data_IF_643724233186
#
_entry.id   IF_643724233186
#
_cell.length_a   1.000
_cell.length_b   1.000
_cell.length_c   1.000
_cell.angle_alpha   90.00
_cell.angle_beta   90.00
_cell.angle_gamma   90.00
#
_symmetry.space_group_name_H-M   'P 1'
#
loop_
_entity.id
_entity.type
_entity.pdbx_description
1 polymer ?
#
# COMPACT_ATOMS: atom_id res chain seq x y z
N UNK A 1 -19.69 -0.27 4.77
CA UNK A 1 -18.52 0.30 4.36
C UNK A 1 -18.03 -1.65 4.56
N UNK A 2 -17.23 -2.13 3.27
CA UNK A 2 -17.05 -3.78 3.34
C UNK A 2 -15.57 -3.58 2.68
N UNK A 3 -14.51 -4.00 3.43
CA UNK A 3 -13.30 -4.04 2.31
C UNK A 3 -13.45 -4.88 1.73
N UNK A 4 -12.72 -4.28 0.04
CA UNK A 4 -12.63 -5.58 -0.58
C UNK A 4 -11.39 -6.05 -0.96
N UNK A 5 -11.70 -7.47 -1.10
CA UNK A 5 -10.69 -8.23 -0.75
C UNK A 5 -10.15 -9.63 -2.40
N UNK A 6 -9.58 -9.25 -2.73
CA UNK A 6 -9.14 -10.72 -3.98
C UNK A 6 -10.17 -11.65 -3.70
N UNK A 7 -9.88 -12.72 -2.76
CA UNK A 7 -10.80 -13.68 -1.90
C UNK A 7 -12.41 -13.39 -2.38
N UNK A 8 -12.58 -12.32 -2.54
CA UNK A 8 -14.44 -11.86 -2.74
C UNK A 8 -14.74 -11.44 -3.74
N UNK A 9 -13.53 -11.17 -4.85
CA UNK A 9 -13.93 -10.78 -6.20
C UNK A 9 -13.47 -12.18 -7.34
N UNK A 10 -12.66 -13.22 -6.90
CA UNK A 10 -11.91 -13.97 -7.66
C UNK A 10 -12.18 -15.35 -7.05
N UNK A 11 -12.54 -15.59 -5.69
CA UNK A 11 -12.71 -16.40 -4.75
C UNK A 11 -11.07 -16.85 -4.11
N UNK A 12 -10.87 -18.13 -3.96
CA UNK A 12 -9.46 -18.57 -3.40
C UNK A 12 -9.21 -20.09 -3.63
N UNK A 13 -7.92 -20.39 -3.74
CA UNK A 13 -7.71 -21.61 -4.25
C UNK A 13 -6.55 -21.85 -3.09
N UNK A 14 -6.62 -23.19 -1.76
CA UNK A 14 -5.65 -23.09 -0.75
C UNK A 14 -4.98 -24.54 -1.23
N UNK A 15 -3.64 -24.31 -1.50
CA UNK A 15 -3.08 -26.24 -1.48
C UNK A 15 -3.05 -26.91 0.35
N UNK A 16 -3.38 -27.79 0.85
CA UNK A 16 -3.22 -28.40 2.06
C UNK A 16 -2.37 -29.58 1.73
N UNK A 17 -1.26 -29.72 2.87
CA UNK A 17 -0.41 -30.49 2.27
C UNK A 17 -0.49 -31.89 3.69
N UNK A 18 -0.96 -33.16 2.73
CA UNK A 18 -1.18 -33.96 3.69
C UNK A 18 -0.67 -35.11 4.70
N UNK A 19 -0.86 -36.22 5.09
CA UNK A 19 0.25 -37.00 5.65
C UNK A 19 -0.40 -38.06 4.91
N UNK A 20 0.53 -39.29 4.87
CA UNK A 20 -0.18 -40.52 4.97
C UNK A 20 -1.41 -41.10 5.49
N UNK A 21 -2.07 -40.13 6.35
CA UNK A 21 -3.25 -40.36 7.03
C UNK A 21 -4.65 -39.79 6.81
N UNK A 22 -4.19 -38.55 5.70
CA UNK A 22 -4.71 -37.59 4.58
C UNK A 22 -5.03 -36.72 6.08
N UNK A 23 -4.34 -36.25 7.08
CA UNK A 23 -4.13 -35.44 8.11
C UNK A 23 -3.45 -34.22 7.59
N UNK A 24 -4.18 -33.46 7.82
CA UNK A 24 -3.06 -31.40 7.33
C UNK A 24 -1.62 -31.77 8.03
N UNK A 25 -0.97 -31.70 7.52
CA UNK A 25 0.41 -31.43 8.00
C UNK A 25 0.85 -30.22 8.85
N UNK A 26 1.62 -30.13 9.80
CA UNK A 26 1.76 -28.38 10.37
C UNK A 26 3.55 -28.35 9.86
N UNK A 27 3.46 -27.12 9.81
CA UNK A 27 4.80 -26.38 9.43
C UNK A 27 5.93 -26.65 10.79
N UNK A 28 6.59 -26.73 10.82
CA UNK A 28 7.88 -27.17 12.12
C UNK A 28 9.14 -26.24 11.28
N UNK A 29 10.01 -25.69 12.55
CA UNK A 29 11.32 -25.08 12.43
C UNK A 29 12.40 -26.05 12.43
N UNK A 30 13.49 -26.36 11.38
CA UNK A 30 14.13 -27.66 11.78
C UNK A 30 15.47 -26.64 11.95
N UNK A 31 16.47 -26.58 13.35
CA UNK A 31 17.66 -25.65 13.58
C UNK A 31 18.35 -25.85 12.67
N UNK A 32 19.28 -25.12 12.25
CA UNK A 32 20.60 -25.17 11.82
C UNK A 32 21.49 -26.00 11.09
N UNK A 33 21.57 -26.87 12.80
CA UNK A 33 22.51 -27.95 13.10
C UNK A 33 21.49 -29.53 12.92
N UNK A 34 20.35 -29.06 12.49
CA UNK A 34 19.55 -30.14 12.14
C UNK A 34 19.17 -30.98 13.28
N UNK A 35 19.45 -30.41 14.51
CA UNK A 35 19.30 -31.10 15.82
C UNK A 35 18.14 -31.33 16.72
N UNK A 36 17.54 -30.04 15.90
CA UNK A 36 15.69 -29.56 16.73
C UNK A 36 15.14 -29.74 15.70
N UNK A 37 13.71 -29.92 15.64
CA UNK A 37 12.37 -29.77 14.86
C UNK A 37 12.07 -28.87 16.21
N UNK A 38 11.24 -27.19 15.68
CA UNK A 38 10.75 -26.59 16.56
C UNK A 38 8.99 -26.48 16.02
N UNK A 39 8.09 -26.85 16.40
CA UNK A 39 6.48 -26.97 16.32
C UNK A 39 6.26 -25.14 16.29
N UNK A 40 5.06 -25.14 15.80
CA UNK A 40 4.84 -23.60 16.15
C UNK A 40 4.27 -23.26 17.31
N UNK A 41 4.44 -22.37 18.21
CA UNK A 41 3.99 -21.59 19.34
C UNK A 41 5.24 -21.75 20.11
N UNK A 42 6.42 -22.63 19.75
CA UNK A 42 7.90 -22.77 20.57
C UNK A 42 8.76 -21.64 20.61
N UNK A 43 8.75 -20.36 19.70
CA UNK A 43 9.16 -19.39 19.51
C UNK A 43 8.61 -18.17 20.20
N UNK A 44 9.12 -17.08 20.85
CA UNK A 44 8.65 -15.97 21.46
C UNK A 44 9.46 -14.86 20.79
N UNK A 45 8.84 -13.57 20.43
CA UNK A 45 9.47 -12.32 20.12
C UNK A 45 9.74 -11.56 21.43
N UNK A 46 10.58 -10.68 21.80
CA UNK A 46 10.47 -10.35 22.76
C UNK A 46 11.13 -8.97 22.67
N UNK A 47 10.48 -7.74 23.12
CA UNK A 47 11.00 -6.60 22.86
C UNK A 47 12.81 -6.24 24.30
N UNK A 48 13.79 -5.76 23.30
CA UNK A 48 14.95 -5.72 24.57
C UNK A 48 15.48 -4.13 24.53
N UNK A 49 16.07 -3.58 25.16
CA UNK A 49 16.62 -2.28 25.77
C UNK A 49 18.25 -2.34 25.34
N UNK A 50 18.71 -1.29 25.41
CA UNK A 50 20.15 -1.79 25.26
C UNK A 50 20.77 -1.91 26.11
N UNK A 51 20.43 -2.29 27.12
CA UNK A 51 20.65 -3.33 28.64
C UNK A 51 20.53 -4.58 28.56
N UNK A 52 19.97 -4.93 26.87
CA UNK A 52 19.20 -6.46 27.16
C UNK A 52 18.69 -6.91 28.14
N UNK A 53 17.42 -6.05 28.69
CA UNK A 53 16.20 -6.28 29.61
C UNK A 53 15.62 -5.99 28.83
N UNK A 54 14.14 -7.10 28.66
CA UNK A 54 13.03 -7.29 28.17
C UNK A 54 12.10 -6.05 28.78
N UNK A 55 11.42 -5.53 27.59
CA UNK A 55 10.81 -4.17 27.54
C UNK A 55 9.02 -4.62 27.52
N UNK A 56 8.19 -4.59 28.16
CA UNK A 56 6.74 -4.78 27.82
C UNK A 56 5.90 -4.23 27.08
N UNK A 57 5.22 -4.61 25.74
CA UNK A 57 4.74 -3.97 25.00
C UNK A 57 3.61 -2.57 25.35
N UNK A 58 3.41 -2.90 26.74
CA UNK A 58 2.43 -1.25 26.72
C UNK A 58 3.36 -0.48 27.50
N UNK A 59 4.84 -0.62 27.69
CA UNK A 59 5.55 0.59 28.48
C UNK A 59 6.42 1.10 26.93
N UNK A 60 6.09 0.60 25.38
CA UNK A 60 6.54 1.77 24.44
C UNK A 60 5.58 2.85 24.35
N UNK A 61 6.72 3.67 24.12
CA UNK A 61 6.18 5.23 23.16
C UNK A 61 6.57 4.75 22.29
N UNK A 62 5.76 5.71 21.07
CA UNK A 62 5.97 6.05 19.77
C UNK A 62 6.79 8.03 20.17
N UNK A 63 7.83 7.83 19.46
CA UNK A 63 8.42 8.99 19.28
C UNK A 63 9.13 9.64 18.00
N UNK A 64 9.20 10.71 17.75
CA UNK A 64 9.32 11.42 16.08
C UNK A 64 10.82 10.86 16.13
N UNK A 65 11.19 11.53 15.00
CA UNK A 65 12.39 11.63 13.88
C UNK A 65 13.55 12.40 15.16
N UNK A 66 13.04 13.16 15.62
CA UNK A 66 13.87 13.79 16.98
C UNK A 66 13.77 13.07 18.40
N UNK A 67 12.81 11.91 18.75
CA UNK A 67 13.41 11.22 19.84
C UNK A 67 12.01 11.65 21.16
N UNK A 68 10.85 12.58 20.16
CA UNK A 68 9.97 13.62 21.42
C UNK A 68 8.68 12.38 21.57
N UNK A 69 7.98 12.41 22.33
CA UNK A 69 7.05 11.50 22.13
C UNK A 69 5.46 11.97 21.21
N UNK A 70 5.31 11.10 20.60
CA UNK A 70 4.42 11.51 20.06
C UNK A 70 3.05 10.53 20.42
N UNK A 71 1.92 11.92 20.15
CA UNK A 71 0.28 11.44 20.37
C UNK A 71 -0.51 10.68 19.67
N UNK A 72 -1.10 9.99 20.54
CA UNK A 72 -1.97 9.10 19.37
C UNK A 72 -3.27 9.73 18.90
N UNK A 73 -3.48 9.42 17.57
CA UNK A 73 -4.74 9.70 17.11
C UNK A 73 -5.84 8.98 17.56
N UNK A 74 -7.28 9.52 16.88
CA UNK A 74 -8.43 8.45 17.60
C UNK A 74 -8.69 8.08 16.17
N UNK A 75 -9.61 7.06 16.31
CA UNK A 75 -9.88 6.24 14.99
C UNK A 75 -11.00 7.26 14.29
N UNK A 76 -10.74 7.42 12.54
CA UNK A 76 -11.50 8.43 12.22
C UNK A 76 -13.29 7.84 11.87
N UNK A 77 -12.94 5.89 12.46
CA UNK A 77 -14.26 4.93 12.18
C UNK A 77 -15.51 6.06 13.14
N UNK A 78 -16.92 6.11 12.70
CA UNK A 78 -17.85 6.96 13.70
C UNK A 78 -17.65 8.08 13.85
N UNK A 79 -16.81 9.17 13.17
CA UNK A 79 -16.58 9.77 13.30
C UNK A 79 -16.78 10.65 12.18
N UNK A 80 -17.22 12.13 12.26
CA UNK A 80 -17.16 12.97 11.18
C UNK A 80 -15.26 13.22 10.78
N UNK A 81 -15.19 13.33 9.27
CA UNK A 81 -13.99 13.78 9.17
C UNK A 81 -13.95 14.78 8.00
N UNK A 82 -13.71 15.90 7.80
CA UNK A 82 -13.34 16.75 6.83
C UNK A 82 -12.75 16.10 5.69
N UNK A 83 -13.37 16.73 4.38
CA UNK A 83 -13.08 16.34 2.91
C UNK A 83 -12.38 17.43 2.20
N UNK A 84 -11.85 17.59 1.89
CA UNK A 84 -10.86 18.49 0.62
C UNK A 84 -10.72 17.93 -0.86
N UNK A 85 -11.42 19.08 -1.28
CA UNK A 85 -11.16 18.89 -2.97
C UNK A 85 -12.15 20.24 -3.72
N UNK A 86 -12.59 19.32 -5.30
CA UNK A 86 -12.05 18.03 -5.41
C UNK A 86 -10.11 18.56 -5.78
N UNK A 87 -9.77 17.45 -6.00
CA UNK A 87 -7.70 17.22 -6.32
C UNK A 87 -7.64 16.61 -7.27
N UNK A 88 -6.56 16.92 -7.61
CA UNK A 88 -6.12 16.47 -9.15
C UNK A 88 -6.13 14.98 -8.97
N UNK A 89 -6.02 14.17 -10.07
CA UNK A 89 -6.12 12.63 -9.88
C UNK A 89 -5.02 12.30 -9.95
N UNK A 90 -3.43 13.04 -10.06
CA UNK A 90 -1.96 12.87 -9.72
C UNK A 90 -2.07 12.44 -8.39
N UNK A 91 -2.63 13.44 -7.92
CA UNK A 91 -2.26 13.20 -6.54
C UNK A 91 -3.09 11.63 -5.79
N UNK A 92 -3.70 10.96 -6.65
CA UNK A 92 -3.92 9.38 -6.22
C UNK A 92 -2.67 8.72 -6.93
N UNK A 93 -2.21 9.06 -7.62
CA UNK A 93 -1.30 8.31 -8.56
C UNK A 93 -0.09 8.20 -7.91
N UNK A 94 0.07 9.55 -6.64
CA UNK A 94 1.24 9.83 -6.18
C UNK A 94 1.31 8.87 -4.40
N UNK A 95 0.42 7.91 -5.04
CA UNK A 95 0.26 6.91 -3.33
C UNK A 95 -0.22 5.75 -3.81
N UNK A 96 0.27 5.08 -2.51
CA UNK A 96 0.31 3.83 -3.06
C UNK A 96 -1.01 3.25 -2.18
N UNK A 97 -2.26 2.77 -2.67
CA UNK A 97 -3.40 2.38 -2.66
C UNK A 97 -3.12 0.70 -2.06
N UNK A 98 -3.26 0.54 -0.28
CA UNK A 98 -2.89 -0.32 0.35
C UNK A 98 -4.62 -1.04 0.49
N UNK A 99 -5.69 -0.19 0.85
CA UNK A 99 -6.83 -0.81 0.86
C UNK A 99 -7.96 0.09 0.11
N UNK A 100 -8.77 -0.82 -0.52
CA UNK A 100 -10.52 -0.71 -1.31
C UNK A 100 -11.15 -1.00 -0.29
N UNK A 101 -11.88 0.59 -0.44
CA UNK A 101 -13.25 -0.25 0.54
C UNK A 101 -14.66 -0.03 -0.44
N UNK A 102 -15.78 -0.46 -0.38
CA UNK A 102 -16.64 0.01 -1.14
C UNK A 102 -17.69 0.72 0.04
N UNK A 103 -18.23 1.89 -0.11
CA UNK A 103 -19.01 2.67 0.67
C UNK A 103 -20.65 2.33 0.17
N UNK A 104 -21.36 1.93 1.60
CA UNK A 104 -22.84 1.85 1.44
C UNK A 104 -23.35 3.30 2.14
N UNK A 105 -23.75 4.33 0.99
CA UNK A 105 -23.99 5.62 1.71
C UNK A 105 -25.48 5.55 1.91
N UNK A 106 -25.81 5.93 3.66
CA UNK A 106 -27.02 5.93 3.64
C UNK A 106 -27.50 7.46 3.03
N UNK A 107 -26.56 8.36 3.10
CA UNK A 107 -27.30 9.86 2.74
C UNK A 107 -25.88 10.37 2.25
N UNK A 108 -26.38 11.32 0.86
CA UNK A 108 -25.24 11.93 -0.21
C UNK A 108 -26.19 13.39 0.46
N UNK A 109 -24.72 14.45 0.03
CA UNK A 109 -25.37 15.81 -0.33
C UNK A 109 -25.35 15.84 -1.50
N UNK A 110 -26.54 16.68 -2.31
CA UNK A 110 -26.52 16.46 -3.59
C UNK A 110 -25.42 17.19 -4.02
N UNK A 111 -25.13 18.24 -3.76
CA UNK A 111 -23.85 19.03 -4.27
C UNK A 111 -22.75 17.86 -4.22
N UNK A 112 -22.31 17.36 -3.40
CA UNK A 112 -21.39 16.33 -3.54
C UNK A 112 -21.56 14.99 -4.57
N UNK A 113 -22.91 14.56 -4.37
CA UNK A 113 -23.19 13.36 -5.51
C UNK A 113 -23.36 14.16 -6.77
N UNK A 114 -23.54 15.31 -7.30
CA UNK A 114 -23.12 15.80 -8.27
C UNK A 114 -21.81 15.99 -9.08
N UNK A 115 -20.72 16.10 -7.85
CA UNK A 115 -18.99 16.32 -8.17
C UNK A 115 -18.52 14.83 -8.08
N UNK A 116 -19.25 13.95 -7.40
CA UNK A 116 -18.42 12.65 -7.41
C UNK A 116 -19.27 11.94 -8.59
N UNK A 117 -20.27 12.38 -9.08
CA UNK A 117 -20.71 11.56 -10.65
C UNK A 117 -20.17 11.71 -11.46
N UNK A 118 -19.48 13.36 -11.46
CA UNK A 118 -18.99 14.33 -12.38
C UNK A 118 -17.16 13.14 -12.58
N UNK A 119 -17.06 12.49 -11.86
CA UNK A 119 -15.79 12.22 -11.47
C UNK A 119 -15.03 12.88 -10.67
N UNK A 120 -15.35 13.84 -10.00
CA UNK A 120 -14.15 14.56 -9.19
C UNK A 120 -14.07 13.47 -7.75
N UNK A 121 -12.53 13.83 -7.21
CA UNK A 121 -12.09 13.02 -6.54
C UNK A 121 -11.48 13.88 -4.76
N UNK A 122 -12.00 13.45 -3.67
CA UNK A 122 -11.78 14.24 -2.41
C UNK A 122 -11.23 13.42 -2.04
N UNK A 123 -10.19 14.48 -1.25
CA UNK A 123 -9.06 13.58 0.16
C UNK A 123 -9.56 13.85 1.34
N UNK A 124 -9.64 13.32 2.23
CA UNK A 124 -10.03 12.88 4.02
C UNK A 124 -9.00 12.43 4.61
N UNK A 125 -8.68 12.17 5.77
CA UNK A 125 -8.45 11.32 6.71
C UNK A 125 -8.81 9.95 7.16
N UNK A 126 -7.91 8.85 7.04
CA UNK A 126 -8.44 7.60 7.27
C UNK A 126 -7.31 6.52 8.78
N UNK A 127 -8.14 6.69 9.52
CA UNK A 127 -7.65 5.71 10.47
C UNK A 127 -8.57 4.79 11.69
N UNK A 128 -8.20 3.55 10.94
CA UNK A 128 -9.26 2.46 11.46
C UNK A 128 -8.88 1.91 13.03
N UNK A 129 -7.87 2.03 13.51
CA UNK A 129 -7.46 1.84 14.96
C UNK A 129 -6.99 3.15 15.73
N UNK A 130 -7.41 3.81 15.42
CA UNK A 130 -6.37 5.15 15.86
C UNK A 130 -4.68 4.35 15.88
N UNK A 131 -4.21 5.54 16.28
CA UNK A 131 -2.24 5.05 16.65
C UNK A 131 -1.74 6.10 16.55
N UNK A 132 -0.46 6.21 15.54
CA UNK A 132 0.20 7.55 15.61
C UNK A 132 0.44 7.66 14.48
N UNK A 133 -0.27 6.82 13.08
CA UNK A 133 -0.37 7.47 11.69
C UNK A 133 -1.62 7.61 11.29
N UNK A 134 -1.68 8.54 10.43
CA UNK A 134 -3.07 7.88 8.96
C UNK A 134 -2.59 8.19 8.29
N UNK A 135 -3.84 7.55 7.26
CA UNK A 135 -3.30 7.84 5.85
C UNK A 135 -4.20 8.25 4.71
N UNK A 136 -4.16 8.50 4.04
CA UNK A 136 -5.12 9.57 2.72
C UNK A 136 -6.28 8.48 2.53
N UNK A 137 -7.03 9.19 2.24
CA UNK A 137 -8.11 8.09 1.77
C UNK A 137 -8.70 9.55 0.93
N UNK A 138 -8.86 8.79 -0.36
CA UNK A 138 -9.66 9.44 -1.74
C UNK A 138 -10.92 8.77 -1.96
N UNK A 139 -11.83 9.41 -1.77
CA UNK A 139 -13.31 9.39 -1.88
C UNK A 139 -13.78 9.79 -3.65
N UNK A 140 -14.42 8.62 -4.25
CA UNK A 140 -15.00 8.85 -5.64
C UNK A 140 -15.83 7.89 -5.72
N UNK A 141 -16.64 7.80 -6.78
CA UNK A 141 -17.77 7.26 -7.34
C UNK A 141 -17.70 6.48 -9.03
N UNK A 142 -18.21 5.39 -9.46
CA UNK A 142 -17.96 4.88 -10.24
C UNK A 142 -19.42 4.52 -10.75
N UNK A 143 -20.05 3.94 -12.11
CA UNK A 143 -21.31 2.67 -11.88
C UNK A 143 -21.66 2.12 -10.89
N UNK A 144 -20.94 1.31 -10.27
CA UNK A 144 -20.80 0.43 -9.14
C UNK A 144 -20.75 0.86 -8.11
N UNK A 145 -21.36 2.43 -7.20
CA UNK A 145 -21.35 2.95 -6.12
C UNK A 145 -20.15 4.13 -5.49
N UNK A 146 -19.75 4.02 -4.75
CA UNK A 146 -18.99 4.66 -4.01
C UNK A 146 -17.98 4.30 -3.62
N UNK A 147 -16.52 4.49 -3.79
CA UNK A 147 -15.36 4.17 -2.93
C UNK A 147 -14.32 4.51 -2.37
N UNK A 148 -14.05 3.99 -1.09
CA UNK A 148 -12.93 4.70 -0.46
C UNK A 148 -11.81 4.06 -0.83
N UNK A 149 -10.50 4.74 -1.24
CA UNK A 149 -9.17 4.27 -1.46
C UNK A 149 -8.02 4.93 -0.61
N UNK A 150 -7.66 4.06 -0.07
CA UNK A 150 -6.77 4.70 1.34
C UNK A 150 -5.48 3.98 0.62
N UNK A 151 -4.71 5.15 0.86
CA UNK A 151 -3.29 5.63 -0.01
C UNK A 151 -2.27 5.86 1.16
N UNK A 152 -1.19 5.29 1.12
CA UNK A 152 0.10 5.80 1.72
C UNK A 152 1.15 6.48 0.51
N UNK A 153 1.65 8.08 0.83
CA UNK A 153 2.35 8.54 -0.44
C UNK A 153 3.96 7.63 -0.57
N UNK A 154 3.56 7.51 -1.92
CA UNK A 154 4.90 6.83 -2.71
C UNK A 154 6.53 7.04 -2.45
N UNK A 155 6.10 8.82 -2.61
CA UNK A 155 7.99 9.17 -2.44
C UNK A 155 9.19 8.95 -3.51
N UNK A 156 8.18 8.70 -4.70
CA UNK A 156 9.16 7.84 -5.46
C UNK A 156 9.85 8.96 -6.07
N UNK A 157 11.05 8.95 -6.21
CA UNK A 157 12.40 9.61 -7.02
C UNK A 157 11.80 9.22 -8.20
N UNK A 158 11.99 9.62 -9.45
CA UNK A 158 12.48 9.13 -10.71
C UNK A 158 14.02 9.54 -10.59
N UNK A 159 15.05 8.12 -10.34
CA UNK A 159 16.08 7.78 -10.60
C UNK A 159 15.95 8.16 -12.49
N UNK A 160 16.62 9.07 -12.72
CA UNK A 160 17.11 9.33 -14.69
C UNK A 160 19.04 8.63 -14.54
N UNK A 161 19.14 8.03 -15.64
CA UNK A 161 20.87 7.83 -15.71
C UNK A 161 21.08 9.59 -16.53
N UNK A 162 21.85 9.94 -15.51
CA UNK A 162 22.33 10.59 -16.06
C UNK A 162 23.30 10.50 -16.99
N UNK A 163 22.40 10.75 -18.26
CA UNK A 163 23.32 11.02 -19.81
C UNK A 163 24.09 12.16 -19.93
N UNK A 164 25.31 11.98 -20.05
CA UNK A 164 26.37 13.00 -20.87
C UNK A 164 25.20 13.57 -21.95
N UNK A 165 25.69 15.43 -21.60
CA UNK A 165 24.96 16.24 -22.51
C UNK A 165 25.67 15.56 -23.94
N UNK A 166 24.59 15.51 -24.59
CA UNK A 166 24.79 14.74 -26.21
C UNK A 166 25.52 16.08 -26.71
N UNK A 167 27.01 15.53 -27.08
CA UNK A 167 28.14 16.75 -27.70
C UNK A 167 26.77 16.78 -29.15
N UNK A 168 26.90 18.27 -28.94
CA UNK A 168 26.35 18.90 -30.35
C UNK A 168 26.72 18.12 -31.77
N UNK A 169 26.57 17.04 -31.91
CA UNK A 169 27.01 16.77 -33.60
C UNK A 169 26.62 17.51 -34.06
N UNK A 170 27.70 18.47 -34.51
CA UNK A 170 27.92 19.35 -36.01
C UNK A 170 28.33 19.01 -37.46
N UNK A 171 27.65 17.42 -37.39
CA UNK A 171 27.39 16.75 -38.71
C UNK A 171 26.18 16.27 -39.00
N UNK A 172 25.63 17.40 -39.25
CA UNK A 172 24.19 17.54 -39.97
C UNK A 172 24.34 16.61 -40.99
N UNK A 173 25.08 15.61 -41.37
CA UNK A 173 25.17 15.06 -42.96
C UNK A 173 24.04 14.17 -42.89
N UNK A 174 23.49 14.91 -43.80
CA UNK A 174 21.98 13.88 -44.00
C UNK A 174 22.14 12.39 -44.59
N UNK A 175 21.74 11.49 -43.69
CA UNK A 175 21.19 10.15 -43.82
C UNK A 175 20.57 9.83 -44.80
N UNK A 176 21.36 9.92 -45.94
CA UNK A 176 20.66 9.40 -47.09
C UNK A 176 19.63 8.26 -47.30
N UNK A 177 18.44 8.30 -47.36
CA UNK A 177 17.45 6.99 -46.98
C UNK A 177 17.10 6.12 -47.93
N UNK A 178 18.60 5.44 -48.68
CA UNK A 178 18.76 4.71 -49.74
C UNK A 178 19.14 3.58 -49.36
N UNK A 179 19.79 3.13 -48.11
CA UNK A 179 20.10 1.78 -47.74
C UNK A 179 18.54 1.19 -47.01
N UNK A 180 18.21 0.41 -48.05
CA UNK A 180 17.27 -0.56 -47.53
C UNK A 180 17.82 -1.49 -46.25
N UNK A 181 17.14 -1.51 -45.37
CA UNK A 181 17.11 -2.40 -44.01
C UNK A 181 17.04 -3.85 -44.18
N UNK A 182 18.37 -4.14 -44.73
CA UNK A 182 18.51 -5.78 -44.29
C UNK A 182 18.17 -6.35 -43.22
N UNK A 183 17.10 -6.94 -42.84
CA UNK A 183 16.74 -7.38 -41.39
C UNK A 183 17.27 -9.18 -41.41
N UNK A 184 18.12 -9.40 -42.64
CA UNK A 184 18.78 -10.88 -42.34
C UNK A 184 19.88 -10.32 -41.83
N UNK A 185 19.75 -11.42 -40.58
CA UNK A 185 21.20 -11.74 -39.85
C UNK A 185 21.49 -11.02 -38.46
N UNK A 186 21.04 -11.44 -37.25
CA UNK A 186 21.85 -12.45 -36.21
C UNK A 186 20.60 -12.83 -35.00
#
# INVERSE_FOLDING_TARGET
MSRLSREKLYGKKSRVIVDQNEEPCVVGFLTRDGAALIPPGCVASLYVDEGNRVVERGELVAVDATGNPVQAISSTLGNEQPLTGPIDPRRVLDHLTTAVYQLDATEVGAALAAKLAGGDIFEGRFSYRGGFGDSAMFLLQNDAGFFALIGSPTNFEFVSRDLPAAEDDENDEAIDDDDELDFGMM
#
